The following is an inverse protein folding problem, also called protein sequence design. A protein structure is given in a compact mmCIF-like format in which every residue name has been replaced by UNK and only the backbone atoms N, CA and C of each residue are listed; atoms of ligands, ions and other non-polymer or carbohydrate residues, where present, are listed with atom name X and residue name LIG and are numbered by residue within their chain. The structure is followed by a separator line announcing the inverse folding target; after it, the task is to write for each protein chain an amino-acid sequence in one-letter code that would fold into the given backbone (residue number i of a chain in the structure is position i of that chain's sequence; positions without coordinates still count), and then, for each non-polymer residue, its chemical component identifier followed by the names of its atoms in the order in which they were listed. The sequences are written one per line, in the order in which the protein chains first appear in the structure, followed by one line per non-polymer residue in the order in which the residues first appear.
data_IF_799465393341
#
_entry.id   IF_799465393341
#
_cell.length_a   1.000
_cell.length_b   1.000
_cell.length_c   1.000
_cell.angle_alpha   90.00
_cell.angle_beta   90.00
_cell.angle_gamma   90.00
#
_symmetry.space_group_name_H-M   'P 1'
#
loop_
_entity.id
_entity.type
_entity.pdbx_description
1 polymer ?
#
# COMPACT_ATOMS: atom_id res chain seq x y z
N UNK A 1 25.47 -24.08 -24.74
CA UNK A 1 25.48 -24.69 -23.78
C UNK A 1 27.10 -24.44 -22.96
N UNK A 2 27.16 -23.67 -21.96
CA UNK A 2 27.11 -23.99 -20.30
C UNK A 2 26.39 -22.65 -19.73
N UNK A 3 25.96 -23.26 -18.76
CA UNK A 3 25.61 -22.20 -18.03
C UNK A 3 26.62 -22.26 -16.52
N UNK A 4 27.10 -21.32 -16.07
CA UNK A 4 28.06 -21.32 -14.84
C UNK A 4 27.60 -20.04 -14.23
N UNK A 5 26.30 -20.72 -13.12
CA UNK A 5 26.04 -20.12 -11.60
C UNK A 5 27.69 -20.03 -10.63
N UNK A 6 27.64 -19.21 -10.31
CA UNK A 6 28.36 -19.32 -9.06
C UNK A 6 27.76 -18.13 -8.18
N UNK A 7 26.76 -18.96 -7.16
CA UNK A 7 26.47 -18.64 -5.79
C UNK A 7 27.51 -18.59 -4.82
N UNK A 8 27.94 -17.24 -4.03
CA UNK A 8 28.95 -17.47 -3.01
C UNK A 8 28.01 -16.82 -1.83
N UNK A 9 28.01 -17.52 -1.04
CA UNK A 9 27.48 -17.46 0.61
C UNK A 9 28.87 -16.57 1.31
N UNK A 10 28.39 -15.13 2.15
CA UNK A 10 28.84 -15.44 3.16
C UNK A 10 28.77 -14.75 4.59
N UNK A 11 28.76 -15.60 5.03
CA UNK A 11 28.14 -14.71 6.47
C UNK A 11 28.89 -13.67 7.35
N UNK A 12 28.41 -12.94 7.77
CA UNK A 12 28.43 -12.33 9.21
C UNK A 12 29.53 -11.91 9.90
N UNK A 13 29.41 -10.51 10.04
CA UNK A 13 30.05 -10.16 11.56
C UNK A 13 29.29 -8.56 11.92
N UNK A 14 28.33 -8.64 12.80
CA UNK A 14 28.38 -7.34 13.38
C UNK A 14 28.27 -7.64 14.72
N UNK A 15 29.15 -6.42 15.39
CA UNK A 15 29.65 -6.09 16.20
C UNK A 15 28.34 -5.39 16.91
N UNK A 16 27.78 -5.69 17.86
CA UNK A 16 26.78 -5.39 18.62
C UNK A 16 27.83 -4.59 19.95
N UNK A 17 27.77 -3.07 19.93
CA UNK A 17 28.15 -2.46 21.58
C UNK A 17 27.02 -2.06 22.11
N UNK A 18 26.04 -2.67 23.44
CA UNK A 18 24.79 -2.27 23.65
C UNK A 18 25.62 -1.54 25.02
N UNK A 19 24.78 -0.12 24.82
CA UNK A 19 24.72 0.47 26.33
C UNK A 19 23.18 1.17 26.58
N UNK A 20 23.12 0.36 27.98
CA UNK A 20 21.63 0.28 28.66
C UNK A 20 21.11 1.31 28.86
N UNK A 21 20.30 1.69 28.98
CA UNK A 21 19.09 3.12 29.58
C UNK A 21 17.93 2.21 29.50
N UNK A 22 17.48 1.74 30.83
CA UNK A 22 16.47 0.71 31.58
C UNK A 22 15.03 1.51 31.18
N UNK A 23 13.90 0.63 30.92
CA UNK A 23 12.98 0.02 30.34
C UNK A 23 12.50 -1.14 29.96
N UNK A 24 12.01 -1.78 30.68
CA UNK A 24 11.92 -3.20 30.73
C UNK A 24 10.46 -3.40 30.52
N UNK A 25 10.18 -4.29 29.82
CA UNK A 25 9.03 -5.38 29.88
C UNK A 25 9.51 -6.68 28.92
N UNK A 26 9.62 -7.70 29.59
CA UNK A 26 10.33 -8.90 29.12
C UNK A 26 9.27 -9.37 27.86
N UNK A 27 10.45 -10.01 26.73
CA UNK A 27 10.13 -11.09 26.02
C UNK A 27 9.40 -12.41 26.37
N UNK A 28 8.17 -12.85 25.76
CA UNK A 28 7.85 -13.89 25.30
C UNK A 28 8.48 -14.61 24.07
N UNK A 29 10.16 -15.62 24.40
CA UNK A 29 10.64 -15.78 23.65
C UNK A 29 9.52 -17.38 22.90
N UNK A 30 9.83 -17.37 21.92
CA UNK A 30 9.14 -18.57 20.93
C UNK A 30 9.45 -18.62 19.31
N UNK A 31 10.75 -19.36 19.42
CA UNK A 31 11.03 -19.38 17.72
C UNK A 31 9.98 -20.76 17.24
N UNK A 32 9.41 -20.08 16.37
CA UNK A 32 8.39 -21.25 15.61
C UNK A 32 8.52 -20.91 13.81
N UNK A 33 7.97 -21.79 13.42
CA UNK A 33 8.50 -21.81 11.68
C UNK A 33 7.54 -20.26 11.22
N UNK A 34 8.50 -19.85 10.45
CA UNK A 34 7.85 -18.88 9.77
C UNK A 34 6.27 -18.09 9.97
N UNK A 35 5.39 -18.05 10.62
CA UNK A 35 4.66 -17.36 10.38
C UNK A 35 4.28 -16.32 9.39
N UNK A 36 3.65 -16.71 8.39
CA UNK A 36 3.03 -15.37 6.96
C UNK A 36 1.92 -14.90 8.23
N UNK A 37 2.78 -13.68 8.46
CA UNK A 37 1.44 -12.75 8.79
C UNK A 37 0.51 -12.32 7.59
N UNK A 38 -0.48 -13.03 8.05
CA UNK A 38 -1.52 -12.94 6.76
C UNK A 38 -1.76 -11.36 7.48
N UNK A 39 -2.01 -10.17 6.82
CA UNK A 39 -2.54 -8.92 7.33
C UNK A 39 -3.94 -9.34 7.27
N UNK A 40 -4.35 -9.25 8.49
CA UNK A 40 -5.88 -9.26 8.92
C UNK A 40 -6.34 -8.07 8.17
N UNK A 41 -7.25 -8.31 6.72
CA UNK A 41 -8.16 -7.08 6.31
C UNK A 41 -8.84 -6.90 7.67
N UNK A 42 -9.03 -6.03 8.34
CA UNK A 42 -9.81 -5.52 9.22
C UNK A 42 -11.06 -5.50 9.53
N UNK A 43 -11.98 -6.53 10.00
CA UNK A 43 -13.21 -6.97 9.77
C UNK A 43 -14.22 -5.28 10.22
N UNK A 44 -15.44 -4.94 9.67
CA UNK A 44 -15.90 -3.53 9.82
C UNK A 44 -16.16 -4.13 11.04
N UNK A 45 -16.40 -3.15 12.27
CA UNK A 45 -17.08 -3.07 13.17
C UNK A 45 -18.76 -1.71 12.81
N UNK A 46 -19.33 -2.04 13.22
CA UNK A 46 -20.65 -1.67 12.80
C UNK A 46 -20.77 -0.33 13.66
N UNK A 47 -21.25 0.94 13.34
CA UNK A 47 -21.79 1.80 14.06
C UNK A 47 -20.63 3.39 13.74
N UNK A 48 -21.11 4.45 13.14
CA UNK A 48 -21.49 5.58 13.24
C UNK A 48 -20.31 6.72 13.61
N UNK A 49 -19.03 6.21 13.10
CA UNK A 49 -17.78 7.12 12.96
C UNK A 49 -17.45 7.37 11.42
N UNK A 50 -17.17 8.72 11.08
CA UNK A 50 -16.34 9.14 9.80
C UNK A 50 -15.57 8.00 9.45
N UNK A 51 -15.84 6.89 9.47
CA UNK A 51 -14.70 5.62 9.47
C UNK A 51 -14.22 5.74 8.17
N UNK A 52 -12.60 6.18 8.37
CA UNK A 52 -11.85 5.99 7.17
C UNK A 52 -11.18 4.33 7.39
N UNK A 53 -11.31 3.43 6.19
CA UNK A 53 -10.87 1.99 6.69
C UNK A 53 -9.44 2.41 5.50
N UNK A 54 -7.98 1.47 6.00
CA UNK A 54 -7.26 1.35 5.11
C UNK A 54 -7.54 0.26 4.41
N UNK A 55 -7.07 0.51 2.94
CA UNK A 55 -7.34 -0.61 2.07
C UNK A 55 -6.47 -1.51 1.56
N UNK A 56 -5.30 -0.15 0.90
CA UNK A 56 -4.36 -0.90 0.40
C UNK A 56 -3.26 0.42 -0.33
N UNK A 57 -2.08 -0.32 -0.48
CA UNK A 57 -1.05 0.18 -0.77
C UNK A 57 -0.01 -0.05 -2.04
N UNK A 58 0.43 1.07 -2.91
CA UNK A 58 0.89 0.46 -4.17
C UNK A 58 1.90 1.77 -4.54
N UNK A 59 3.12 0.86 -4.92
CA UNK A 59 4.17 1.32 -5.54
C UNK A 59 5.31 0.59 -5.55
N UNK A 60 7.23 0.90 -6.07
CA UNK A 60 8.06 0.39 -6.22
C UNK A 60 8.23 -0.76 -4.88
N UNK A 61 7.85 -1.52 -4.93
CA UNK A 61 8.42 -3.07 -4.07
C UNK A 61 10.07 -3.06 -3.91
N UNK A 62 10.38 -2.73 -5.32
CA UNK A 62 11.87 -3.68 -5.40
C UNK A 62 13.06 -2.23 -5.72
N UNK A 63 12.54 -0.68 -6.00
CA UNK A 63 13.11 -0.06 -6.15
C UNK A 63 13.11 1.41 -5.96
N UNK A 64 13.46 2.03 -4.60
CA UNK A 64 13.65 3.36 -3.33
C UNK A 64 13.29 4.28 -4.49
N UNK A 65 13.13 4.44 -5.82
CA UNK A 65 13.21 5.60 -6.84
C UNK A 65 11.84 5.89 -7.24
N UNK A 66 10.88 5.02 -6.90
CA UNK A 66 8.88 5.52 -7.22
C UNK A 66 8.25 5.85 -6.34
N UNK A 67 7.25 6.40 -6.39
CA UNK A 67 6.32 7.16 -5.03
C UNK A 67 5.30 5.96 -4.54
N UNK A 68 5.47 5.97 -3.75
CA UNK A 68 4.98 4.85 -2.23
C UNK A 68 2.92 5.27 -2.86
N UNK A 69 2.35 4.93 -2.53
CA UNK A 69 0.72 5.61 -2.54
C UNK A 69 0.14 5.02 -1.14
N UNK A 70 -0.68 5.12 -0.13
CA UNK A 70 -1.08 4.56 0.63
C UNK A 70 -2.59 4.92 0.86
N UNK A 71 -3.61 4.39 0.20
CA UNK A 71 -5.08 4.62 0.35
C UNK A 71 -5.94 4.10 1.43
N UNK A 72 -7.19 5.25 1.44
CA UNK A 72 -8.21 4.61 2.55
C UNK A 72 -9.46 5.10 1.93
N UNK A 73 -10.49 4.45 2.48
CA UNK A 73 -11.65 4.77 1.94
C UNK A 73 -12.56 5.78 3.34
N UNK A 74 -13.17 6.75 3.22
CA UNK A 74 -13.24 7.94 4.05
C UNK A 74 -14.41 8.33 3.51
N UNK A 75 -15.56 8.15 4.46
CA UNK A 75 -16.96 9.17 4.26
C UNK A 75 -17.73 8.18 2.68
N UNK A 76 -17.04 7.11 2.18
CA UNK A 76 -17.88 6.25 0.87
C UNK A 76 -16.85 6.91 -0.53
N UNK A 77 -15.44 7.70 -0.06
CA UNK A 77 -14.79 8.37 -1.02
C UNK A 77 -13.48 7.53 -0.91
N UNK A 78 -12.55 7.88 -2.43
CA UNK A 78 -11.34 6.76 -1.92
C UNK A 78 -10.64 7.87 -1.83
N UNK A 79 -9.61 7.99 -0.89
CA UNK A 79 -8.54 9.10 -0.35
C UNK A 79 -7.00 8.23 -0.76
N UNK A 80 -5.57 8.95 -1.49
CA UNK A 80 -4.53 8.50 -1.23
C UNK A 80 -3.65 9.27 -0.60
N UNK A 81 -2.70 9.29 -0.40
CA UNK A 81 -1.52 9.67 0.33
C UNK A 81 -0.16 9.41 0.00
N UNK A 82 0.41 10.13 -1.00
CA UNK A 82 2.04 10.24 -1.86
C UNK A 82 2.50 10.33 -0.57
N UNK A 83 3.96 8.84 -0.45
CA UNK A 83 5.23 9.02 0.50
C UNK A 83 6.13 9.24 -0.42
N UNK A 84 6.92 9.89 0.23
CA UNK A 84 8.67 9.91 -0.75
C UNK A 84 9.37 9.04 0.19
N UNK A 85 9.80 7.77 -0.35
CA UNK A 85 10.57 6.94 0.24
C UNK A 85 12.36 6.74 0.76
N UNK A 86 12.47 8.54 0.13
CA UNK A 86 13.84 9.22 -0.15
C UNK A 86 13.85 9.15 0.60
N UNK A 87 13.29 9.58 2.02
CA UNK A 87 13.32 10.33 3.17
C UNK A 87 13.55 9.42 4.32
N UNK A 88 14.34 9.46 5.64
CA UNK A 88 14.40 8.13 6.65
C UNK A 88 13.60 8.77 7.75
N UNK A 89 12.52 8.63 8.58
CA UNK A 89 11.40 7.74 8.10
C UNK A 89 10.75 8.63 6.63
N UNK A 90 10.45 7.28 6.05
CA UNK A 90 9.52 8.23 4.97
C UNK A 90 8.23 9.34 5.30
N UNK A 91 8.09 9.89 4.33
CA UNK A 91 7.37 11.13 4.76
C UNK A 91 6.37 11.37 3.35
N UNK A 92 4.53 11.97 3.91
CA UNK A 92 3.94 12.64 2.91
C UNK A 92 4.60 13.46 2.06
N UNK A 93 4.14 13.52 0.92
CA UNK A 93 4.40 14.44 0.11
C UNK A 93 3.07 15.00 0.00
N UNK A 94 2.83 16.26 0.53
CA UNK A 94 1.37 16.77 0.91
C UNK A 94 0.46 15.75 1.48
N UNK A 95 -0.85 16.25 1.51
CA UNK A 95 -2.38 15.59 2.06
C UNK A 95 -2.76 14.50 1.72
N UNK A 96 -3.63 14.16 2.12
CA UNK A 96 -4.13 12.75 1.88
C UNK A 96 -4.99 13.93 0.45
N UNK A 97 -5.28 12.90 -0.81
CA UNK A 97 -6.36 13.60 -1.84
C UNK A 97 -7.39 13.29 -1.95
N UNK A 98 -8.58 13.28 -2.28
CA UNK A 98 -9.35 12.48 -2.86
C UNK A 98 -9.56 12.32 -4.18
N UNK A 99 -9.75 11.33 -4.32
CA UNK A 99 -8.95 11.04 -6.31
C UNK A 99 -10.54 10.83 -7.18
N UNK A 100 -11.07 11.34 -6.22
CA UNK A 100 -12.18 11.36 -7.51
C UNK A 100 -13.04 10.38 -7.60
N UNK A 101 -13.93 10.09 -8.18
CA UNK A 101 -14.58 9.16 -9.15
C UNK A 101 -16.32 8.80 -8.27
N UNK A 102 -16.41 7.27 -7.48
CA UNK A 102 -18.08 7.63 -7.26
C UNK A 102 -18.31 7.71 -5.94
N UNK A 103 -19.56 8.14 -5.46
CA UNK A 103 -19.65 7.67 -3.84
C UNK A 103 -20.32 6.65 -3.41
N UNK A 104 -19.71 6.63 -2.35
CA UNK A 104 -20.83 5.19 -1.36
C UNK A 104 -19.79 4.03 -1.61
N UNK A 105 -18.39 4.54 -1.97
CA UNK A 105 -17.43 3.39 -1.99
C UNK A 105 -17.20 2.50 -0.39
N UNK A 106 -17.50 0.99 -0.80
CA UNK A 106 -16.84 0.30 0.51
C UNK A 106 -15.94 -0.55 0.68
N UNK A 107 -15.24 -0.50 -0.84
CA UNK A 107 -13.68 -0.62 -0.67
C UNK A 107 -12.94 -0.59 -2.16
N UNK A 108 -11.65 0.02 -2.08
CA UNK A 108 -10.64 -0.08 -2.63
C UNK A 108 -9.87 -0.93 -3.10
N UNK A 109 -8.62 -0.53 -4.27
CA UNK A 109 -7.34 -1.19 -4.72
C UNK A 109 -6.77 -0.17 -5.46
N UNK A 110 -5.43 -0.43 -5.19
CA UNK A 110 -4.59 0.80 -5.75
C UNK A 110 -3.57 -0.25 -6.64
N UNK A 111 -3.32 -0.08 -7.54
CA UNK A 111 -2.38 -0.59 -8.65
C UNK A 111 -1.20 0.58 -8.83
N UNK A 112 -0.14 0.46 -8.95
CA UNK A 112 0.74 1.31 -9.45
C UNK A 112 1.83 0.05 -10.07
N UNK A 113 1.91 0.25 -11.29
CA UNK A 113 2.52 -0.82 -12.25
C UNK A 113 3.72 -1.39 -11.29
N UNK A 114 4.13 -2.76 -11.65
CA UNK A 114 5.14 -3.52 -10.53
C UNK A 114 5.93 -3.76 -12.06
N UNK A 115 6.86 -3.54 -12.42
CA UNK A 115 7.79 -3.86 -13.50
C UNK A 115 8.29 -3.49 -14.81
N UNK A 116 6.63 -2.72 -15.41
CA UNK A 116 6.45 -2.35 -16.64
C UNK A 116 6.37 -0.41 -16.81
N UNK A 117 6.47 0.36 -15.43
CA UNK A 117 6.05 1.27 -15.86
C UNK A 117 7.14 2.25 -15.50
N UNK A 118 8.43 2.93 -16.23
CA UNK A 118 9.14 4.15 -15.38
C UNK A 118 7.98 5.19 -15.75
N UNK A 119 7.61 5.07 -14.53
CA UNK A 119 6.54 6.44 -14.60
C UNK A 119 4.90 6.54 -15.26
N UNK A 120 4.75 5.27 -15.00
CA UNK A 120 2.94 5.34 -15.88
C UNK A 120 2.47 5.10 -14.65
N UNK A 121 0.77 5.08 -15.40
CA UNK A 121 -0.20 5.47 -14.26
C UNK A 121 -0.50 4.77 -13.42
N UNK A 122 -1.28 5.26 -12.27
CA UNK A 122 -1.75 4.46 -11.66
C UNK A 122 -2.95 4.18 -11.75
N UNK A 123 -3.56 3.04 -11.12
CA UNK A 123 -5.13 3.14 -11.08
C UNK A 123 -5.59 2.40 -9.71
N UNK A 124 -6.87 3.17 -9.86
CA UNK A 124 -7.85 2.61 -8.66
C UNK A 124 -8.84 1.89 -9.04
N UNK A 125 -9.56 0.90 -8.16
CA UNK A 125 -10.44 0.60 -8.44
C UNK A 125 -11.24 0.63 -7.32
N UNK A 126 -12.61 0.61 -7.17
CA UNK A 126 -13.94 1.12 -6.36
C UNK A 126 -15.09 0.44 -6.21
N UNK A 127 -14.93 -0.67 -5.32
CA UNK A 127 -16.55 -0.84 -5.30
C UNK A 127 -17.50 -0.13 -4.51
N UNK A 128 -18.92 0.14 -5.40
CA UNK A 128 -19.56 0.81 -4.42
C UNK A 128 -21.14 -0.25 -3.78
N UNK A 129 -21.59 0.25 -2.90
CA UNK A 129 -22.56 0.12 -1.83
C UNK A 129 -23.67 -0.83 -2.83
N UNK A 130 -23.39 -0.84 -3.71
CA UNK A 130 -24.84 -0.91 -5.18
C UNK A 130 -24.28 -2.10 -5.80
N UNK A 131 -22.91 -2.75 -5.85
CA UNK A 131 -22.49 -3.98 -6.35
C UNK A 131 -21.21 -3.31 -7.42
N UNK A 132 -21.47 -2.06 -7.88
CA UNK A 132 -20.91 -1.23 -9.03
C UNK A 132 -19.12 -0.98 -8.74
N UNK A 133 -18.80 -1.90 -10.07
CA UNK A 133 -17.01 -1.52 -9.73
C UNK A 133 -16.81 -0.27 -10.58
N UNK A 134 -15.86 0.31 -9.97
CA UNK A 134 -15.32 1.67 -11.16
C UNK A 134 -13.41 1.58 -11.11
N UNK A 135 -13.14 1.97 -11.97
CA UNK A 135 -11.84 1.72 -12.57
C UNK A 135 -11.04 3.37 -13.02
N UNK A 136 -10.77 3.81 -11.95
CA UNK A 136 -10.13 5.25 -11.81
C UNK A 136 -8.24 4.92 -12.82
N UNK A 137 -8.38 5.83 -13.69
CA UNK A 137 -6.64 6.05 -14.08
C UNK A 137 -6.54 7.14 -13.85
N UNK A 138 -5.05 7.48 -12.79
CA UNK A 138 -4.64 8.36 -12.97
C UNK A 138 -2.96 8.82 -13.46
N UNK A 139 -2.55 9.98 -13.58
CA UNK A 139 -1.39 10.19 -13.88
C UNK A 139 -0.50 10.29 -12.71
N UNK A 140 0.38 9.07 -12.66
CA UNK A 140 1.58 9.18 -11.75
C UNK A 140 2.41 10.38 -11.19
N UNK A 141 1.82 11.33 -10.74
CA UNK A 141 2.16 12.63 -9.75
C UNK A 141 2.94 12.03 -8.43
N UNK A 142 3.74 13.36 -8.12
CA UNK A 142 3.85 13.59 -6.38
C UNK A 142 3.43 15.32 -6.43
N UNK A 143 2.56 15.39 -5.32
CA UNK A 143 1.63 14.54 -4.77
C UNK A 143 0.44 13.54 -6.43
N UNK A 144 0.03 12.64 -5.95
CA UNK A 144 -1.28 11.95 -7.03
C UNK A 144 -2.51 13.26 -7.53
N UNK A 145 -2.86 13.27 -8.75
CA UNK A 145 -3.71 14.13 -9.07
C UNK A 145 -4.78 13.55 -8.88
N UNK A 146 -5.98 13.87 -9.22
CA UNK A 146 -7.28 13.24 -9.65
C UNK A 146 -7.13 12.01 -10.89
N UNK A 147 -8.06 11.10 -10.85
CA UNK A 147 -7.79 10.12 -11.66
C UNK A 147 -9.25 10.53 -12.58
N UNK A 148 -9.50 9.92 -13.57
CA UNK A 148 -10.60 9.50 -14.33
C UNK A 148 -10.96 8.19 -14.19
N UNK A 149 -12.70 8.49 -13.98
CA UNK A 149 -13.25 7.07 -13.94
C UNK A 149 -13.76 6.50 -14.68
N UNK A 150 -13.90 5.22 -14.94
CA UNK A 150 -15.48 4.42 -15.67
C UNK A 150 -15.76 3.80 -14.88
N UNK A 151 -17.36 2.97 -14.97
CA UNK A 151 -18.12 2.37 -14.50
C UNK A 151 -17.65 0.92 -15.15
N UNK A 152 -16.84 -0.57 -14.59
CA UNK A 152 -16.66 -1.95 -15.17
C UNK A 152 -18.01 -2.00 -15.86
N UNK A 153 -17.74 -3.07 -16.64
CA UNK A 153 -19.26 -3.94 -16.79
C UNK A 153 -19.11 -4.84 -15.22
N UNK A 154 -20.35 -5.29 -15.40
CA UNK A 154 -21.25 -5.85 -13.89
C UNK A 154 -20.85 -7.18 -14.15
N UNK A 155 -19.91 -7.69 -12.41
CA UNK A 155 -19.17 -9.01 -12.27
C UNK A 155 -20.57 -9.47 -12.30
N UNK A 156 -19.97 -11.00 -12.68
CA UNK A 156 -21.16 -12.25 -12.77
C UNK A 156 -21.88 -11.99 -11.28
N UNK A 157 -22.96 -12.64 -11.88
CA UNK A 157 -23.56 -13.03 -10.64
C UNK A 157 -23.70 -14.50 -9.97
#
# INVERSE_FOLDING_TARGET
MELKSRVAASLAAAVVMTFAGAGAAQAATGAGPAQVVRLAHARPTPEGRKHCEDIDSAGDEYYAAHALYVSAVCDGKVYVLTIDPTTTPPTAVGGWQAVGGPTDVVDATLAAGTQDVLGGPVFVTALTRSGAVWQGVCANTRPLGACSFRQLPQTPH
#
